data_IF_223880786145
#
_entry.id   IF_223880786145
#
_cell.length_a   1.000
_cell.length_b   1.000
_cell.length_c   1.000
_cell.angle_alpha   90.00
_cell.angle_beta   90.00
_cell.angle_gamma   90.00
#
_symmetry.space_group_name_H-M   'P 1'
#
loop_
_entity.id
_entity.type
_entity.pdbx_description
1 polymer ?
#
# COMPACT_ATOMS: atom_id res chain seq x y z
N UNK A 1 -19.36 -10.64 -11.30
CA UNK A 1 -18.89 -10.32 -9.66
C UNK A 1 -19.81 -10.21 -8.62
N UNK A 2 -20.86 -11.49 -7.83
CA UNK A 2 -21.56 -10.67 -6.87
C UNK A 2 -20.88 -10.53 -6.14
N UNK A 3 -20.74 -8.79 -5.90
CA UNK A 3 -20.20 -8.51 -4.48
C UNK A 3 -21.13 -7.17 -4.48
N UNK A 4 -21.54 -6.85 -3.35
CA UNK A 4 -22.00 -5.83 -2.95
C UNK A 4 -21.31 -4.52 -2.18
N UNK A 5 -21.18 -3.70 -2.80
CA UNK A 5 -20.68 -2.04 -2.12
C UNK A 5 -21.77 -2.02 -0.86
N UNK A 6 -21.14 -2.06 0.47
CA UNK A 6 -21.48 -2.11 1.84
C UNK A 6 -21.03 -0.68 2.27
N UNK A 7 -20.13 -0.31 2.18
CA UNK A 7 -18.83 0.92 2.20
C UNK A 7 -18.33 1.48 1.24
N UNK A 8 -18.11 2.79 1.88
CA UNK A 8 -17.01 3.71 0.99
C UNK A 8 -16.61 4.87 2.29
N UNK A 9 -15.51 4.58 1.94
CA UNK A 9 -14.69 5.07 3.42
C UNK A 9 -13.36 6.11 2.61
N UNK A 10 -13.25 7.61 2.79
CA UNK A 10 -12.16 8.69 2.35
C UNK A 10 -11.44 8.50 3.91
N UNK A 11 -10.20 8.99 3.46
CA UNK A 11 -8.96 9.50 4.54
C UNK A 11 -7.87 10.28 4.08
N UNK A 12 -6.95 11.07 4.68
CA UNK A 12 -6.37 11.80 4.17
C UNK A 12 -4.86 10.84 5.09
N UNK A 13 -3.67 11.22 4.65
CA UNK A 13 -2.38 9.97 4.97
C UNK A 13 -2.02 10.47 6.22
N UNK A 14 -2.73 10.50 7.42
CA UNK A 14 -2.69 9.88 8.65
C UNK A 14 -2.46 9.05 9.25
N UNK A 15 -1.18 8.52 9.86
CA UNK A 15 -1.38 6.78 10.50
C UNK A 15 -2.12 6.41 11.35
N UNK A 16 -2.63 7.32 12.20
CA UNK A 16 -3.59 6.90 13.30
C UNK A 16 -4.63 6.55 12.94
N UNK A 17 -5.56 7.40 11.64
CA UNK A 17 -6.50 7.44 11.13
C UNK A 17 -6.60 6.11 10.01
N UNK A 18 -5.87 6.06 8.92
CA UNK A 18 -5.30 4.77 8.29
C UNK A 18 -5.82 3.50 9.33
N UNK A 19 -4.90 3.35 10.34
CA UNK A 19 -4.73 2.10 11.15
C UNK A 19 -6.16 1.95 11.85
N UNK A 20 -7.15 3.31 12.19
CA UNK A 20 -8.35 2.82 13.25
C UNK A 20 -9.11 2.71 11.72
N UNK A 21 -9.32 3.00 10.20
CA UNK A 21 -10.36 2.77 9.19
C UNK A 21 -10.05 1.51 8.69
N UNK A 22 -8.31 0.75 8.73
CA UNK A 22 -8.39 -0.78 8.34
C UNK A 22 -9.17 -1.92 9.27
N UNK A 23 -9.00 -1.39 10.38
CA UNK A 23 -9.17 -1.90 11.97
C UNK A 23 -10.77 -2.16 11.74
N UNK A 24 -11.50 -1.04 11.30
CA UNK A 24 -13.23 -1.30 11.06
C UNK A 24 -13.36 -1.77 9.93
N UNK A 25 -12.68 -1.60 9.07
CA UNK A 25 -12.91 -2.42 7.64
C UNK A 25 -12.73 -3.90 7.70
N UNK A 26 -12.01 -4.24 8.44
CA UNK A 26 -11.28 -5.93 8.55
C UNK A 26 -12.55 -6.48 9.18
N UNK A 27 -13.02 -5.81 10.00
CA UNK A 27 -14.71 -6.08 10.94
C UNK A 27 -15.99 -6.53 10.42
N UNK A 28 -15.66 -6.04 9.54
CA UNK A 28 -16.98 -5.58 8.87
C UNK A 28 -16.88 -5.88 7.14
N UNK A 29 -16.20 -6.31 6.56
CA UNK A 29 -16.16 -6.57 4.92
C UNK A 29 -15.25 -7.90 4.76
N UNK A 30 -15.54 -8.70 3.82
CA UNK A 30 -15.14 -9.68 3.49
C UNK A 30 -14.15 -9.49 2.54
N UNK A 31 -14.05 -8.49 1.76
CA UNK A 31 -13.53 -7.90 0.34
C UNK A 31 -13.25 -6.11 0.84
N UNK A 32 -11.94 -5.76 0.82
CA UNK A 32 -11.66 -4.36 0.81
C UNK A 32 -10.49 -3.87 0.05
N UNK A 33 -11.39 -2.96 -1.03
CA UNK A 33 -10.38 -2.30 -2.10
C UNK A 33 -9.96 -0.99 -1.58
N UNK A 34 -8.80 -1.04 -1.89
CA UNK A 34 -7.74 0.68 -1.06
C UNK A 34 -7.09 0.94 -2.50
N UNK A 35 -7.19 2.24 -2.62
CA UNK A 35 -6.80 3.21 -3.75
C UNK A 35 -6.19 4.54 -3.20
N UNK A 36 -5.16 4.96 -3.58
CA UNK A 36 -4.21 5.98 -3.40
C UNK A 36 -3.27 5.58 -1.95
N UNK A 37 -1.83 6.35 -1.94
CA UNK A 37 -0.82 5.97 -0.99
C UNK A 37 0.07 4.88 -0.96
N UNK A 38 0.00 4.38 -2.38
CA UNK A 38 1.42 2.92 -2.78
C UNK A 38 2.54 3.80 -3.78
N UNK A 39 2.79 5.25 -3.91
CA UNK A 39 3.56 5.93 -4.48
C UNK A 39 4.54 6.21 -3.46
N UNK A 40 5.66 6.61 -4.01
CA UNK A 40 7.21 6.69 -3.71
C UNK A 40 7.25 7.44 -2.47
N UNK A 41 6.34 8.75 -2.30
CA UNK A 41 6.49 9.45 -1.41
C UNK A 41 6.48 9.21 0.23
N UNK A 42 6.95 10.15 0.88
CA UNK A 42 6.74 9.98 2.37
C UNK A 42 5.13 9.86 3.34
N UNK A 43 4.36 10.53 2.51
CA UNK A 43 3.16 10.12 2.52
C UNK A 43 2.68 8.99 2.54
N UNK A 44 3.33 8.59 1.20
CA UNK A 44 2.73 7.20 0.68
C UNK A 44 2.73 6.25 1.88
N UNK A 45 1.72 5.80 2.38
CA UNK A 45 2.05 5.14 3.54
C UNK A 45 0.73 3.81 3.63
N UNK A 46 -0.17 3.53 2.96
CA UNK A 46 -1.26 2.80 2.48
C UNK A 46 -0.89 1.19 3.43
N UNK A 47 0.29 0.75 2.59
CA UNK A 47 0.58 -0.70 2.49
C UNK A 47 1.34 -1.18 3.46
N UNK A 48 2.15 0.02 4.17
CA UNK A 48 2.14 -0.03 5.78
C UNK A 48 1.67 -0.16 6.49
N UNK A 49 0.88 0.70 6.65
CA UNK A 49 -0.35 0.77 7.89
C UNK A 49 -1.36 -0.44 8.04
N UNK A 50 -1.61 -1.11 6.37
CA UNK A 50 -1.86 -2.29 6.55
C UNK A 50 -1.36 -3.49 6.83
N UNK A 51 0.02 -3.48 6.46
CA UNK A 51 1.27 -4.75 7.34
C UNK A 51 0.87 -4.38 8.84
N UNK A 52 0.93 -3.09 9.56
CA UNK A 52 0.76 -2.78 10.76
C UNK A 52 -0.74 -3.47 11.22
N UNK A 53 -1.38 -3.04 10.74
CA UNK A 53 -3.07 -3.65 11.22
C UNK A 53 -2.91 -4.83 11.09
N UNK A 54 -2.55 -5.99 10.07
CA UNK A 54 -2.74 -6.85 10.18
C UNK A 54 -1.47 -7.92 10.73
N UNK A 55 -0.71 -7.29 11.35
CA UNK A 55 0.91 -7.74 12.39
C UNK A 55 1.62 -8.29 10.90
N UNK A 56 1.66 -8.22 9.99
CA UNK A 56 3.05 -8.51 8.78
C UNK A 56 4.09 -7.64 8.94
N UNK A 57 5.03 -8.45 8.56
CA UNK A 57 6.02 -8.23 8.49
C UNK A 57 5.87 -7.87 6.67
N UNK A 58 7.22 -6.32 6.71
CA UNK A 58 7.18 -5.99 5.34
C UNK A 58 8.62 -6.90 4.79
N UNK A 59 8.37 -7.37 3.70
CA UNK A 59 9.84 -8.37 3.37
C UNK A 59 9.80 -7.52 1.57
N UNK A 60 11.15 -7.74 1.29
CA UNK A 60 11.57 -7.03 0.01
C UNK A 60 11.47 -8.13 -1.18
N UNK A 61 10.91 -7.78 -2.13
CA UNK A 61 10.51 -8.63 -2.91
C UNK A 61 11.79 -8.57 -4.35
N UNK A 62 12.57 -8.92 -4.53
CA UNK A 62 13.33 -8.84 -5.06
C UNK A 62 12.69 -8.84 -6.73
N UNK A 63 11.58 -9.55 -7.60
CA UNK A 63 10.98 -9.54 -8.78
C UNK A 63 10.52 -7.97 -8.80
N UNK A 64 10.09 -7.53 -7.26
CA UNK A 64 9.25 -6.29 -8.07
C UNK A 64 10.45 -5.05 -7.94
N UNK A 65 11.57 -5.37 -7.37
CA UNK A 65 12.55 -4.36 -7.69
C UNK A 65 13.12 -4.17 -8.78
N UNK A 66 13.09 -5.38 -9.26
CA UNK A 66 13.64 -5.54 -10.74
C UNK A 66 12.78 -4.70 -12.05
N UNK A 67 11.31 -4.89 -11.78
CA UNK A 67 10.65 -4.64 -12.43
C UNK A 67 10.46 -3.18 -12.29
N UNK A 68 10.36 -2.59 -10.99
CA UNK A 68 10.45 -1.23 -10.31
C UNK A 68 11.50 -0.24 -11.82
N UNK A 69 12.60 -0.97 -11.41
CA UNK A 69 14.24 -0.74 -11.98
C UNK A 69 14.26 -0.70 -13.70
N UNK A 70 13.28 -1.60 -14.15
CA UNK A 70 13.01 -1.48 -15.65
C UNK A 70 12.05 -0.43 -16.05
N UNK A 71 11.02 -0.42 -15.18
CA UNK A 71 9.99 0.65 -15.53
C UNK A 71 10.42 2.22 -15.60
N UNK A 72 11.09 2.32 -14.65
CA UNK A 72 11.99 3.60 -14.19
C UNK A 72 13.08 3.98 -15.08
N UNK A 73 14.01 2.98 -15.66
CA UNK A 73 14.49 3.49 -16.91
C UNK A 73 13.86 3.98 -18.19
N UNK A 74 12.87 2.68 -18.54
CA UNK A 74 12.18 3.08 -19.75
C UNK A 74 11.41 4.40 -19.38
N UNK A 75 11.14 4.93 -19.18
CA UNK A 75 11.10 6.53 -18.62
C UNK A 75 12.19 7.26 -18.28
N UNK A 76 13.07 7.04 -18.27
CA UNK A 76 14.91 7.64 -17.96
C UNK A 76 14.29 8.24 -16.58
N UNK A 77 14.20 7.66 -15.77
CA UNK A 77 14.27 8.15 -14.28
C UNK A 77 14.83 7.60 -13.23
N UNK A 78 15.70 8.07 -12.64
CA UNK A 78 17.23 7.20 -11.97
C UNK A 78 16.12 7.15 -10.69
N UNK A 79 16.96 6.07 -10.61
CA UNK A 79 15.90 5.54 -8.93
C UNK A 79 16.65 5.58 -7.83
N UNK A 80 15.18 6.15 -7.03
CA UNK A 80 15.86 7.03 -5.70
C UNK A 80 15.69 5.83 -4.55
N UNK A 81 16.02 6.15 -3.37
CA UNK A 81 15.75 5.44 -2.46
C UNK A 81 13.88 5.32 -2.00
N UNK A 82 13.47 6.79 -2.43
CA UNK A 82 12.21 6.30 -2.24
C UNK A 82 10.98 5.33 -2.82
N UNK A 83 11.65 5.42 -4.19
CA UNK A 83 11.09 4.58 -5.21
C UNK A 83 11.20 3.00 -4.62
N UNK A 84 12.47 2.65 -3.62
CA UNK A 84 12.61 1.62 -3.68
C UNK A 84 12.18 0.93 -2.35
N UNK A 85 11.28 2.02 -1.65
CA UNK A 85 10.29 1.65 -0.74
C UNK A 85 9.02 0.93 -1.59
N UNK A 86 8.74 0.83 -2.50
CA UNK A 86 7.40 0.17 -3.65
C UNK A 86 7.99 -0.89 -3.67
N UNK A 87 8.78 -1.67 -2.96
CA UNK A 87 9.28 -3.24 -3.31
C UNK A 87 9.14 -3.81 -2.15
N UNK A 88 8.64 -3.43 -1.44
CA UNK A 88 8.44 -3.78 -0.20
C UNK A 88 6.65 -4.29 0.20
N UNK A 89 6.45 -5.36 0.70
CA UNK A 89 4.86 -6.27 0.27
C UNK A 89 4.85 -6.60 1.96
N UNK A 90 3.59 -6.55 2.68
CA UNK A 90 2.90 -7.40 3.37
C UNK A 90 3.83 -8.93 3.03
N UNK A 91 4.22 -9.46 4.01
CA UNK A 91 4.14 -11.42 4.25
C UNK A 91 2.94 -11.90 3.57
#
# INVERSE_FOLDING_TARGET
LSIDLNYISAVGDNQKMLLSLFKKAFNRSDLIITTGGLGPTEDDITYQIIARALNLKLIKYPEAEENLKKFLNKIKIKVSLSNLKQVYLPD
#
